data_IF_084689803575
#
_entry.id   IF_084689803575
#
_cell.length_a   1.000
_cell.length_b   1.000
_cell.length_c   1.000
_cell.angle_alpha   90.00
_cell.angle_beta   90.00
_cell.angle_gamma   90.00
#
_symmetry.space_group_name_H-M   'P 1'
#
loop_
_entity.id
_entity.type
_entity.pdbx_description
1 polymer ?
#
# COMPACT_ATOMS: atom_id res chain seq x y z
N UNK A 1 -24.02 16.87 -11.06
CA UNK A 1 -23.71 16.77 -12.16
C UNK A 1 -23.62 17.99 -13.09
N UNK A 2 -22.74 18.11 -13.28
CA UNK A 2 -22.49 19.76 -14.26
C UNK A 2 -23.75 19.66 -16.02
N UNK A 3 -24.22 20.94 -15.36
CA UNK A 3 -25.27 21.29 -16.48
C UNK A 3 -24.65 21.35 -17.79
N UNK A 4 -23.75 21.29 -18.09
CA UNK A 4 -22.25 21.65 -18.93
C UNK A 4 -21.13 20.78 -19.26
N UNK A 5 -21.27 20.38 -20.86
CA UNK A 5 -20.31 19.28 -20.91
C UNK A 5 -19.04 20.21 -21.61
N UNK A 6 -18.16 19.87 -21.78
CA UNK A 6 -16.78 20.94 -22.38
C UNK A 6 -16.38 19.43 -23.43
N UNK A 7 -16.52 20.40 -25.08
CA UNK A 7 -15.94 19.00 -25.99
C UNK A 7 -15.10 20.12 -26.82
N UNK A 8 -14.14 18.86 -27.00
CA UNK A 8 -13.04 19.60 -28.11
C UNK A 8 -13.49 19.62 -29.45
N UNK A 9 -13.98 20.23 -30.12
CA UNK A 9 -14.24 20.06 -31.61
C UNK A 9 -13.26 20.08 -32.43
N UNK A 10 -13.70 19.04 -33.70
CA UNK A 10 -12.07 19.49 -34.81
C UNK A 10 -12.91 19.33 -36.07
N UNK A 11 -12.97 20.56 -36.98
CA UNK A 11 -13.00 20.57 -38.21
C UNK A 11 -12.24 20.36 -38.89
N UNK A 12 -12.30 20.40 -40.08
CA UNK A 12 -11.59 19.75 -41.47
C UNK A 12 -9.86 20.81 -41.61
N UNK A 13 -9.95 22.09 -40.78
CA UNK A 13 -9.20 22.92 -40.89
C UNK A 13 -9.01 23.92 -39.09
N UNK A 14 -10.16 23.95 -38.66
CA UNK A 14 -9.44 24.63 -37.45
C UNK A 14 -10.36 23.67 -36.05
N UNK A 15 -10.18 23.58 -35.11
CA UNK A 15 -10.42 23.38 -33.98
C UNK A 15 -11.10 24.52 -32.68
N UNK A 16 -11.87 23.95 -32.06
CA UNK A 16 -12.38 24.73 -31.26
C UNK A 16 -13.00 23.56 -30.13
N UNK A 17 -13.27 24.69 -28.87
CA UNK A 17 -13.34 24.11 -27.60
C UNK A 17 -14.75 24.75 -27.40
N UNK A 18 -15.74 24.41 -26.92
CA UNK A 18 -17.03 24.05 -26.87
C UNK A 18 -17.75 23.86 -25.83
N UNK A 19 -18.88 24.46 -25.04
CA UNK A 19 -19.53 24.12 -23.86
C UNK A 19 -20.69 24.28 -24.21
N UNK A 20 -21.21 23.23 -24.19
CA UNK A 20 -22.68 22.62 -24.62
C UNK A 20 -23.59 21.98 -23.43
N UNK A 21 -24.81 22.58 -23.10
CA UNK A 21 -25.70 21.92 -22.38
C UNK A 21 -25.85 20.23 -22.06
N UNK A 22 -25.20 19.79 -21.33
CA UNK A 22 -25.26 18.13 -20.92
C UNK A 22 -26.41 17.69 -21.31
N UNK A 23 -27.74 18.31 -21.16
CA UNK A 23 -29.16 17.39 -21.25
C UNK A 23 -29.69 18.34 -22.45
N UNK A 24 -29.11 18.53 -23.34
CA UNK A 24 -29.70 19.58 -24.29
C UNK A 24 -28.95 17.96 -25.73
N UNK A 25 -30.07 17.89 -26.53
CA UNK A 25 -29.53 16.39 -27.89
C UNK A 25 -28.42 17.27 -28.73
N UNK A 26 -26.84 16.88 -29.32
CA UNK A 26 -26.22 17.42 -29.27
C UNK A 26 -26.42 17.83 -30.94
N UNK A 27 -27.22 17.27 -31.79
CA UNK A 27 -27.56 18.19 -33.00
C UNK A 27 -28.30 19.97 -32.92
N UNK A 28 -28.63 20.19 -31.58
CA UNK A 28 -28.98 21.66 -31.28
C UNK A 28 -27.69 22.47 -31.26
N UNK A 29 -26.47 21.93 -31.08
CA UNK A 29 -25.18 23.34 -30.85
C UNK A 29 -24.49 22.76 -32.61
N UNK A 30 -24.75 22.01 -32.92
CA UNK A 30 -24.51 21.55 -34.74
C UNK A 30 -24.27 23.11 -35.20
N UNK A 31 -25.21 23.45 -35.75
CA UNK A 31 -25.23 25.28 -36.24
C UNK A 31 -23.84 26.18 -35.66
N UNK A 32 -23.92 26.04 -34.38
CA UNK A 32 -23.22 27.38 -33.59
C UNK A 32 -22.04 26.52 -34.12
N UNK A 33 -21.43 24.96 -33.77
CA UNK A 33 -19.99 24.57 -34.07
C UNK A 33 -19.49 24.35 -35.46
N UNK A 34 -20.37 24.64 -36.40
CA UNK A 34 -20.36 24.63 -37.57
C UNK A 34 -19.78 26.21 -37.84
N UNK A 35 -20.37 27.74 -37.26
CA UNK A 35 -20.05 28.71 -36.88
C UNK A 35 -18.58 29.42 -36.74
N UNK A 36 -18.50 28.45 -35.60
CA UNK A 36 -17.23 28.57 -34.78
C UNK A 36 -16.42 27.95 -35.45
N UNK A 37 -16.33 26.77 -36.09
CA UNK A 37 -15.72 26.17 -37.15
C UNK A 37 -15.16 26.87 -38.40
N UNK A 38 -15.66 27.86 -38.82
CA UNK A 38 -16.26 28.13 -40.26
C UNK A 38 -16.43 27.19 -40.95
N UNK A 39 -17.24 26.03 -41.29
CA UNK A 39 -17.63 25.14 -41.44
C UNK A 39 -18.90 25.38 -42.30
N UNK A 40 -19.36 25.30 -43.64
CA UNK A 40 -20.61 25.31 -43.99
C UNK A 40 -21.53 24.15 -43.54
N UNK A 41 -22.76 24.00 -43.30
CA UNK A 41 -23.21 23.13 -43.41
C UNK A 41 -23.37 22.04 -44.39
N UNK A 42 -23.10 20.93 -44.32
CA UNK A 42 -23.71 19.87 -45.48
C UNK A 42 -24.63 20.09 -46.66
N UNK A 43 -24.64 19.69 -47.49
CA UNK A 43 -25.44 19.86 -48.71
C UNK A 43 -26.60 18.28 -47.89
N UNK A 44 -28.15 18.62 -49.03
CA UNK A 44 -28.67 17.08 -48.57
C UNK A 44 -27.65 16.06 -49.17
N UNK A 45 -26.82 16.35 -50.26
CA UNK A 45 -26.33 15.36 -50.77
C UNK A 45 -24.93 14.46 -50.01
N UNK A 46 -24.07 15.42 -48.98
CA UNK A 46 -23.06 15.09 -48.45
C UNK A 46 -23.66 15.84 -46.90
N UNK A 47 -24.40 15.30 -46.06
CA UNK A 47 -24.62 15.53 -44.35
C UNK A 47 -23.26 15.28 -43.97
N UNK A 48 -22.88 16.21 -42.80
CA UNK A 48 -21.98 16.26 -41.78
C UNK A 48 -22.09 15.16 -40.81
N UNK A 49 -21.23 13.97 -40.41
CA UNK A 49 -21.28 13.34 -39.05
C UNK A 49 -20.36 13.70 -38.23
N UNK A 50 -20.76 13.18 -37.41
CA UNK A 50 -20.14 14.06 -35.76
C UNK A 50 -19.32 12.65 -35.45
N UNK A 51 -18.55 12.20 -35.66
CA UNK A 51 -17.55 11.14 -34.85
C UNK A 51 -16.50 11.41 -33.71
N UNK A 52 -16.79 10.03 -33.07
CA UNK A 52 -16.22 9.92 -31.48
C UNK A 52 -14.46 9.41 -31.81
N UNK A 53 -13.72 10.15 -30.73
CA UNK A 53 -12.79 9.19 -30.46
C UNK A 53 -12.19 7.99 -31.22
N UNK A 54 -13.04 7.16 -30.74
CA UNK A 54 -12.84 5.69 -31.17
C UNK A 54 -13.65 5.19 -32.29
N UNK A 55 -13.67 6.62 -33.27
CA UNK A 55 -14.63 6.27 -34.73
C UNK A 55 -15.93 5.93 -35.07
N UNK A 56 -16.96 5.74 -33.65
CA UNK A 56 -18.02 5.83 -33.88
C UNK A 56 -19.00 6.92 -34.51
N UNK A 57 -19.99 6.63 -35.02
CA UNK A 57 -20.50 8.05 -35.35
C UNK A 57 -21.80 8.35 -34.27
N UNK A 58 -21.47 9.60 -33.04
CA UNK A 58 -22.17 9.88 -32.56
C UNK A 58 -23.96 10.70 -33.26
N UNK A 59 -25.17 9.88 -32.26
CA UNK A 59 -26.17 9.92 -32.39
C UNK A 59 -26.34 11.41 -32.15
N UNK A 60 -26.68 12.50 -33.44
CA UNK A 60 -27.49 13.46 -32.76
C UNK A 60 -28.64 13.65 -31.80
N UNK A 61 -29.51 12.84 -32.31
CA UNK A 61 -30.81 12.63 -31.38
C UNK A 61 -30.03 12.88 -29.43
N UNK A 62 -29.42 12.31 -29.68
CA UNK A 62 -28.88 11.84 -28.10
C UNK A 62 -27.63 13.13 -27.66
N UNK A 63 -28.18 12.86 -26.09
CA UNK A 63 -27.57 14.21 -25.31
C UNK A 63 -25.80 13.61 -24.42
N UNK A 64 -25.60 14.62 -24.50
CA UNK A 64 -24.00 14.31 -23.63
C UNK A 64 -23.71 13.58 -23.02
N UNK A 65 -24.71 13.59 -22.03
CA UNK A 65 -25.06 12.61 -20.88
C UNK A 65 -25.20 11.09 -21.42
N UNK A 66 -26.08 11.15 -22.12
CA UNK A 66 -26.51 9.54 -22.40
C UNK A 66 -25.63 8.65 -23.33
N UNK A 67 -24.45 9.78 -24.23
CA UNK A 67 -23.86 9.31 -24.98
C UNK A 67 -22.24 8.61 -23.72
N UNK A 68 -22.55 9.23 -23.01
CA UNK A 68 -21.07 9.14 -21.48
C UNK A 68 -20.25 10.34 -22.14
N UNK A 69 -20.33 11.15 -22.66
CA UNK A 69 -19.54 11.86 -23.17
C UNK A 69 -18.68 12.69 -21.91
N UNK A 70 -17.82 12.37 -21.63
CA UNK A 70 -16.53 13.14 -20.81
C UNK A 70 -16.56 14.48 -20.93
N UNK A 71 -15.66 15.57 -19.92
CA UNK A 71 -15.38 16.77 -20.29
C UNK A 71 -13.86 16.84 -20.82
N UNK A 72 -13.85 17.88 -22.35
CA UNK A 72 -12.83 17.52 -23.16
C UNK A 72 -12.39 16.63 -24.11
N UNK A 73 -13.43 15.75 -24.38
CA UNK A 73 -13.86 14.59 -25.60
C UNK A 73 -13.53 15.12 -26.91
N UNK A 74 -12.74 14.38 -27.52
CA UNK A 74 -12.08 15.23 -28.67
C UNK A 74 -13.46 14.35 -29.87
N UNK A 75 -13.98 15.45 -30.55
CA UNK A 75 -15.38 15.29 -31.47
C UNK A 75 -14.92 15.65 -32.76
N UNK A 76 -14.89 14.32 -34.12
CA UNK A 76 -15.13 15.73 -34.94
C UNK A 76 -16.14 15.30 -35.59
N UNK A 77 -15.91 16.31 -36.76
CA UNK A 77 -17.19 16.76 -37.61
C UNK A 77 -16.31 16.81 -39.07
N UNK A 78 -17.00 15.43 -39.50
CA UNK A 78 -16.43 15.12 -40.74
C UNK A 78 -17.63 14.78 -41.83
N UNK A 79 -17.42 15.05 -43.57
CA UNK A 79 -18.65 15.06 -43.71
C UNK A 79 -18.90 13.23 -44.07
N UNK A 80 -20.00 13.09 -44.18
CA UNK A 80 -20.53 11.56 -44.16
C UNK A 80 -19.96 10.22 -44.79
N UNK A 81 -19.54 10.90 -46.62
CA UNK A 81 -19.05 10.09 -47.41
C UNK A 81 -17.42 9.93 -47.09
N UNK A 82 -16.63 10.83 -46.00
CA UNK A 82 -15.72 10.54 -45.29
C UNK A 82 -15.57 10.38 -44.31
N UNK A 83 -16.40 9.65 -43.12
CA UNK A 83 -16.52 9.20 -42.28
C UNK A 83 -15.76 8.00 -42.31
N UNK A 84 -15.01 7.88 -41.34
CA UNK A 84 -14.44 6.17 -41.34
C UNK A 84 -15.67 5.32 -41.24
N UNK A 85 -15.94 3.80 -41.47
CA UNK A 85 -16.45 3.71 -41.06
C UNK A 85 -16.31 2.63 -40.23
N UNK A 86 -17.79 2.55 -39.49
CA UNK A 86 -17.93 2.46 -37.97
C UNK A 86 -17.02 0.97 -37.64
N UNK A 87 -16.24 0.96 -36.59
CA UNK A 87 -15.46 -0.29 -36.18
C UNK A 87 -15.90 -1.76 -36.35
N UNK A 88 -15.80 -2.00 -37.78
CA UNK A 88 -16.04 -3.63 -37.54
C UNK A 88 -15.92 -4.47 -37.19
N UNK A 89 -15.87 -5.63 -35.84
CA UNK A 89 -15.38 -6.69 -35.64
C UNK A 89 -14.92 -7.68 -36.56
N UNK A 90 -13.76 -7.60 -37.56
CA UNK A 90 -13.58 -8.26 -38.52
C UNK A 90 -13.17 -9.56 -38.54
N UNK A 91 -12.79 -10.05 -37.04
CA UNK A 91 -12.57 -11.27 -36.83
C UNK A 91 -12.68 -11.54 -35.25
N UNK A 92 -13.87 -12.57 -34.64
CA UNK A 92 -14.07 -12.69 -33.83
C UNK A 92 -13.51 -13.46 -32.64
N UNK A 93 -12.60 -13.93 -33.55
CA UNK A 93 -11.56 -15.10 -32.96
C UNK A 93 -10.43 -14.19 -32.34
N UNK A 94 -9.85 -13.16 -33.25
CA UNK A 94 -8.89 -12.37 -32.83
C UNK A 94 -9.26 -10.87 -31.85
N UNK A 95 -10.51 -10.86 -31.97
CA UNK A 95 -11.10 -9.67 -31.11
C UNK A 95 -11.14 -10.64 -29.28
N UNK A 96 -11.12 -12.34 -29.55
CA UNK A 96 -11.21 -13.12 -28.74
C UNK A 96 -10.06 -13.18 -27.73
N UNK A 97 -8.71 -13.19 -28.74
CA UNK A 97 -7.45 -13.26 -28.63
C UNK A 97 -7.14 -11.58 -27.72
N UNK A 98 -6.91 -10.47 -28.68
CA UNK A 98 -6.94 -9.36 -28.01
C UNK A 98 -8.01 -9.05 -26.47
N UNK A 99 -9.24 -10.10 -26.13
CA UNK A 99 -9.55 -9.79 -24.91
C UNK A 99 -8.76 -10.40 -23.94
N UNK A 100 -7.96 -11.92 -24.31
CA UNK A 100 -7.37 -12.72 -23.63
C UNK A 100 -6.38 -11.87 -23.30
N UNK A 101 -5.53 -11.48 -24.33
CA UNK A 101 -4.38 -10.46 -24.11
C UNK A 101 -4.39 -9.14 -23.12
N UNK A 102 -5.44 -8.59 -23.02
CA UNK A 102 -5.75 -8.09 -22.35
C UNK A 102 -6.33 -8.13 -21.14
N UNK A 103 -6.26 -9.31 -20.86
CA UNK A 103 -6.88 -9.84 -19.28
C UNK A 103 -5.65 -9.35 -18.29
N UNK A 104 -6.08 -8.98 -17.21
CA UNK A 104 -4.96 -8.39 -16.07
C UNK A 104 -4.83 -9.58 -14.98
N UNK A 105 -5.90 -10.76 -15.58
CA UNK A 105 -4.82 -12.17 -14.38
C UNK A 105 -5.04 -13.54 -15.34
N UNK A 106 -4.50 -12.91 -16.63
CA UNK A 106 -3.53 -13.78 -17.18
C UNK A 106 -2.52 -14.58 -16.49
N UNK A 107 -2.12 -15.83 -16.97
CA UNK A 107 -0.99 -16.33 -16.74
C UNK A 107 0.22 -16.10 -17.54
N UNK A 108 0.70 -15.40 -17.47
CA UNK A 108 2.23 -14.57 -17.97
C UNK A 108 3.48 -14.83 -17.56
N UNK A 109 4.34 -14.24 -17.69
CA UNK A 109 6.09 -14.37 -17.51
C UNK A 109 6.18 -13.98 -15.85
N UNK A 110 5.08 -12.66 -15.35
CA UNK A 110 4.95 -12.26 -14.18
C UNK A 110 4.29 -13.47 -12.81
N UNK A 111 3.15 -14.26 -13.66
CA UNK A 111 2.67 -14.87 -12.41
C UNK A 111 3.21 -16.34 -12.41
N UNK A 112 4.35 -16.82 -13.46
CA UNK A 112 5.34 -18.02 -13.34
C UNK A 112 6.41 -17.63 -12.40
N UNK A 113 7.19 -16.16 -13.03
CA UNK A 113 8.21 -15.64 -11.74
C UNK A 113 7.68 -15.60 -10.73
N UNK A 114 6.22 -15.07 -9.53
CA UNK A 114 5.80 -15.12 -8.81
C UNK A 114 5.58 -16.60 -8.18
N UNK A 115 5.15 -17.26 -9.41
CA UNK A 115 4.84 -18.69 -8.61
C UNK A 115 6.20 -19.23 -8.43
N UNK A 116 6.78 -19.51 -9.52
CA UNK A 116 8.08 -20.31 -9.51
C UNK A 116 9.15 -19.70 -8.03
N UNK A 117 9.21 -18.36 -7.73
CA UNK A 117 9.50 -17.75 -6.24
C UNK A 117 9.04 -17.77 -5.19
N UNK A 118 7.59 -18.07 -4.91
CA UNK A 118 6.83 -18.66 -3.82
C UNK A 118 7.13 -20.53 -3.78
N UNK A 119 7.09 -21.01 -5.32
CA UNK A 119 7.91 -22.24 -4.79
C UNK A 119 9.13 -22.85 -3.87
N UNK A 120 10.09 -21.95 -4.44
CA UNK A 120 11.56 -21.66 -4.35
C UNK A 120 11.32 -21.32 -2.54
N UNK A 121 11.21 -20.01 -2.23
CA UNK A 121 10.69 -19.51 -0.77
C UNK A 121 10.36 -20.96 0.08
N UNK A 122 8.95 -21.55 -0.55
CA UNK A 122 8.79 -22.78 0.53
C UNK A 122 9.55 -24.14 0.66
N UNK A 123 9.91 -24.31 -0.37
CA UNK A 123 11.13 -25.38 -0.94
C UNK A 123 11.94 -25.18 0.77
N UNK A 124 12.62 -24.04 0.66
CA UNK A 124 13.67 -23.39 1.51
C UNK A 124 12.92 -23.40 2.97
N UNK A 125 12.10 -23.13 2.77
CA UNK A 125 11.03 -22.74 4.12
C UNK A 125 10.87 -24.56 5.10
N UNK A 126 10.46 -25.08 4.37
CA UNK A 126 10.69 -26.87 4.93
C UNK A 126 11.69 -26.95 5.38
N UNK A 127 12.91 -26.94 4.50
CA UNK A 127 14.33 -27.14 4.68
C UNK A 127 14.97 -26.84 5.63
N UNK A 128 14.65 -25.41 5.89
CA UNK A 128 14.92 -24.94 7.20
C UNK A 128 14.18 -25.31 8.53
N UNK A 129 13.37 -25.86 8.04
CA UNK A 129 12.45 -26.52 9.52
C UNK A 129 12.64 -27.73 9.63
N UNK A 130 13.17 -28.74 8.52
CA UNK A 130 13.39 -30.10 9.11
C UNK A 130 14.66 -30.63 8.74
N UNK A 131 15.67 -28.92 9.32
CA UNK A 131 17.00 -29.48 9.02
C UNK A 131 17.64 -30.10 10.58
N UNK A 132 18.39 -31.47 10.44
CA UNK A 132 18.61 -31.96 11.70
C UNK A 132 19.67 -31.45 12.26
N UNK A 133 19.32 -30.10 13.23
CA UNK A 133 20.35 -29.47 13.89
C UNK A 133 20.47 -29.82 15.10
N UNK A 134 21.85 -30.14 15.31
CA UNK A 134 22.05 -30.64 17.00
C UNK A 134 21.41 -29.73 18.31
N UNK A 135 21.48 -28.18 17.81
CA UNK A 135 20.89 -27.25 19.18
C UNK A 135 20.14 -26.34 18.49
N UNK A 136 19.62 -25.70 18.96
CA UNK A 136 18.62 -24.40 18.69
C UNK A 136 19.40 -22.89 18.54
N UNK A 137 20.40 -22.91 18.97
CA UNK A 137 21.67 -22.27 18.94
C UNK A 137 22.42 -22.30 17.33
N UNK A 138 22.43 -23.11 17.17
CA UNK A 138 23.37 -23.79 15.99
C UNK A 138 22.31 -23.39 14.80
N UNK A 139 20.78 -24.06 14.84
CA UNK A 139 19.67 -23.61 13.72
C UNK A 139 20.28 -22.64 13.66
N UNK A 140 19.49 -21.59 14.69
CA UNK A 140 19.55 -19.92 14.18
C UNK A 140 20.99 -19.23 13.49
N UNK A 141 21.80 -19.51 13.96
CA UNK A 141 23.05 -19.03 13.49
C UNK A 141 23.14 -19.41 12.15
N UNK A 142 23.28 -20.91 11.98
CA UNK A 142 23.60 -21.58 10.36
C UNK A 142 22.21 -20.92 9.07
N UNK A 143 20.90 -20.48 9.86
CA UNK A 143 20.20 -20.56 8.69
C UNK A 143 20.01 -19.23 8.79
N UNK A 144 20.43 -17.96 9.85
CA UNK A 144 20.53 -16.80 9.63
C UNK A 144 21.83 -16.63 8.81
N UNK A 145 22.72 -17.30 9.20
CA UNK A 145 23.97 -17.20 7.64
C UNK A 145 24.05 -17.38 6.36
N UNK A 146 23.43 -18.34 6.70
CA UNK A 146 22.47 -19.17 4.72
C UNK A 146 21.91 -18.18 4.44
N UNK A 147 20.87 -17.66 5.34
CA UNK A 147 19.91 -16.45 4.62
C UNK A 147 20.91 -15.17 4.00
N UNK A 148 21.64 -14.70 5.31
CA UNK A 148 22.43 -13.45 4.43
C UNK A 148 23.87 -13.98 3.39
N UNK A 149 24.09 -15.18 3.70
CA UNK A 149 25.06 -15.57 1.75
C UNK A 149 24.19 -15.38 1.40
N UNK A 150 22.98 -15.98 0.78
CA UNK A 150 22.06 -16.12 -0.44
C UNK A 150 21.74 -14.90 -0.84
N UNK A 151 21.24 -14.13 -0.11
CA UNK A 151 21.10 -12.53 0.33
C UNK A 151 22.14 -11.51 -0.38
N UNK A 152 23.55 -11.98 -0.02
CA UNK A 152 24.49 -11.43 -0.96
C UNK A 152 24.88 -12.25 -2.24
N UNK A 153 24.75 -13.26 -2.50
CA UNK A 153 24.76 -13.92 -3.84
C UNK A 153 23.54 -13.12 -4.95
N UNK A 154 22.11 -13.36 -4.25
CA UNK A 154 21.02 -12.89 -4.76
C UNK A 154 21.53 -11.32 -5.43
N UNK A 155 22.31 -10.59 -4.76
CA UNK A 155 22.59 -9.22 -5.31
C UNK A 155 23.76 -8.98 -5.83
N UNK A 156 24.53 -10.01 -5.72
CA UNK A 156 25.82 -9.90 -7.17
C UNK A 156 25.32 -10.20 -8.08
N UNK A 157 24.67 -11.20 -8.04
CA UNK A 157 23.84 -12.28 -9.52
C UNK A 157 23.11 -10.92 -9.99
N UNK A 158 22.27 -10.41 -9.37
CA UNK A 158 21.10 -8.86 -9.89
C UNK A 158 22.03 -7.69 -10.30
N UNK A 159 22.78 -7.42 -9.91
CA UNK A 159 23.85 -6.45 -9.91
C UNK A 159 24.64 -6.67 -11.46
N UNK A 160 25.39 -7.97 -11.56
CA UNK A 160 25.46 -8.69 -12.74
C UNK A 160 25.05 -8.74 -13.89
N UNK A 161 23.59 -8.43 -13.78
CA UNK A 161 22.39 -8.67 -14.83
C UNK A 161 21.79 -9.98 -14.81
N UNK A 162 22.11 -11.11 -14.13
CA UNK A 162 21.14 -12.25 -13.91
C UNK A 162 19.61 -11.92 -12.96
N UNK A 163 19.32 -11.25 -13.51
CA UNK A 163 17.86 -10.83 -13.28
C UNK A 163 17.17 -12.54 -12.66
N UNK A 164 17.22 -13.11 -13.49
CA UNK A 164 15.77 -14.45 -12.93
C UNK A 164 16.50 -15.28 -12.13
N UNK A 165 17.79 -15.76 -11.86
CA UNK A 165 18.20 -16.32 -11.17
C UNK A 165 18.97 -15.72 -9.82
N UNK A 166 19.06 -14.24 -10.10
CA UNK A 166 18.67 -13.45 -8.55
C UNK A 166 17.58 -13.50 -7.89
N UNK A 167 16.57 -13.46 -8.73
CA UNK A 167 15.07 -13.76 -7.98
C UNK A 167 14.79 -14.57 -7.27
N UNK A 168 15.14 -15.77 -8.23
CA UNK A 168 15.28 -17.31 -7.59
C UNK A 168 15.61 -17.25 -6.40
N UNK A 169 17.61 -16.76 -6.30
CA UNK A 169 18.07 -16.71 -5.01
C UNK A 169 17.63 -16.11 -3.69
N UNK A 170 17.05 -15.08 -4.46
CA UNK A 170 16.29 -14.19 -3.25
C UNK A 170 15.12 -14.64 -2.61
N UNK A 171 14.34 -15.53 -3.41
CA UNK A 171 13.65 -15.89 -2.75
C UNK A 171 13.73 -17.26 -1.56
N UNK A 172 15.06 -17.75 -2.23
CA UNK A 172 15.21 -18.87 -0.87
C UNK A 172 15.73 -18.14 0.03
N UNK A 173 16.46 -16.88 0.05
CA UNK A 173 16.80 -16.11 1.29
C UNK A 173 15.56 -15.45 1.63
N UNK A 174 14.08 -15.37 1.13
CA UNK A 174 13.28 -15.41 2.13
C UNK A 174 12.50 -16.46 2.74
N UNK A 175 12.61 -17.50 1.42
CA UNK A 175 12.12 -18.73 2.61
C UNK A 175 12.38 -18.91 4.22
N UNK A 176 13.78 -18.38 4.25
CA UNK A 176 14.81 -18.90 5.27
C UNK A 176 14.06 -17.55 6.57
N UNK A 177 13.66 -17.15 6.21
CA UNK A 177 12.87 -15.61 7.16
C UNK A 177 11.75 -16.61 8.48
N UNK A 178 11.09 -17.21 8.03
CA UNK A 178 10.32 -18.11 9.14
C UNK A 178 11.44 -18.97 9.77
N UNK A 179 11.93 -19.91 9.10
CA UNK A 179 12.99 -20.78 9.98
C UNK A 179 13.74 -20.18 11.21
N UNK A 180 14.61 -18.94 10.37
CA UNK A 180 15.38 -18.15 11.05
C UNK A 180 14.72 -18.16 12.82
N UNK A 181 13.40 -17.49 12.31
CA UNK A 181 12.22 -16.84 13.66
C UNK A 181 12.27 -18.10 14.44
N UNK A 182 11.82 -18.85 13.97
CA UNK A 182 11.55 -20.13 14.66
C UNK A 182 12.79 -21.17 15.48
N UNK A 183 13.76 -20.86 15.04
CA UNK A 183 15.22 -21.23 15.65
C UNK A 183 15.74 -20.18 16.66
N UNK A 184 15.72 -18.81 16.02
CA UNK A 184 15.44 -17.97 17.10
C UNK A 184 14.73 -18.18 18.41
N UNK A 185 13.37 -18.79 18.56
CA UNK A 185 12.56 -19.12 19.77
C UNK A 185 13.15 -20.14 20.56
N UNK A 186 13.81 -21.21 19.82
CA UNK A 186 14.62 -22.22 20.30
C UNK A 186 15.73 -21.88 21.24
N UNK A 187 16.14 -21.44 19.90
CA UNK A 187 17.67 -20.81 20.70
C UNK A 187 17.41 -20.32 22.17
N UNK A 188 16.46 -18.89 22.32
CA UNK A 188 16.47 -18.03 23.21
C UNK A 188 15.28 -18.80 24.57
N UNK A 189 14.87 -19.64 24.45
CA UNK A 189 13.76 -20.53 24.99
C UNK A 189 14.90 -21.40 25.73
N UNK A 190 16.28 -21.82 25.27
CA UNK A 190 16.96 -22.74 25.82
C UNK A 190 18.16 -21.89 26.42
N UNK A 191 18.37 -21.06 26.58
CA UNK A 191 19.07 -19.83 26.98
C UNK A 191 18.11 -19.37 28.84
N UNK A 192 16.73 -19.79 28.59
CA UNK A 192 16.33 -19.50 30.15
C UNK A 192 15.42 -17.96 29.79
N UNK A 193 15.14 -17.62 28.31
CA UNK A 193 14.66 -16.37 28.57
C UNK A 193 13.54 -16.43 28.67
N UNK A 194 12.16 -15.77 29.07
CA UNK A 194 11.04 -15.51 29.18
C UNK A 194 10.16 -16.20 27.79
N UNK A 195 9.45 -16.80 27.77
CA UNK A 195 8.50 -17.99 26.46
C UNK A 195 8.10 -16.67 25.55
N UNK A 196 7.56 -15.17 26.04
CA UNK A 196 7.02 -14.61 25.43
C UNK A 196 7.81 -13.65 24.61
N UNK A 197 9.14 -13.82 25.75
CA UNK A 197 10.54 -12.32 25.23
C UNK A 197 10.97 -13.21 23.40
N UNK A 198 11.12 -14.68 23.81
CA UNK A 198 11.54 -15.63 22.91
C UNK A 198 10.87 -15.94 21.77
N UNK A 199 9.53 -15.89 21.78
CA UNK A 199 8.43 -15.98 20.43
C UNK A 199 8.56 -14.78 19.93
N UNK A 200 8.74 -13.50 20.45
CA UNK A 200 8.47 -12.10 19.90
C UNK A 200 10.08 -12.14 19.44
N UNK A 201 11.13 -12.09 19.47
CA UNK A 201 12.50 -12.16 19.13
C UNK A 201 12.35 -13.13 17.96
N UNK A 202 11.98 -14.27 18.01
CA UNK A 202 11.84 -15.02 16.84
C UNK A 202 10.95 -14.29 15.65
N UNK A 203 9.98 -13.52 16.02
CA UNK A 203 9.10 -12.78 15.26
C UNK A 203 10.04 -11.62 14.74
N UNK A 204 10.60 -10.78 15.70
CA UNK A 204 11.87 -9.84 14.99
C UNK A 204 12.88 -10.45 14.05
N UNK A 205 13.29 -11.22 14.46
CA UNK A 205 14.31 -12.26 13.68
C UNK A 205 13.97 -12.65 12.44
N UNK A 206 12.46 -13.03 12.38
CA UNK A 206 12.17 -13.41 10.63
C UNK A 206 11.58 -11.74 10.39
N UNK A 207 11.19 -11.35 10.74
CA UNK A 207 10.63 -9.92 9.83
C UNK A 207 12.03 -8.71 9.78
N UNK A 208 13.42 -9.26 10.35
CA UNK A 208 14.57 -8.45 10.21
C UNK A 208 15.01 -9.46 8.93
N UNK A 209 15.03 -10.48 9.25
CA UNK A 209 15.52 -11.16 7.89
C UNK A 209 15.00 -11.14 6.34
N UNK A 210 13.53 -11.29 6.96
CA UNK A 210 12.82 -11.01 5.59
C UNK A 210 12.83 -9.56 4.98
N UNK A 211 12.81 -8.15 5.69
CA UNK A 211 13.02 -7.00 5.38
C UNK A 211 14.62 -6.77 4.71
N UNK A 212 15.68 -7.37 5.34
CA UNK A 212 17.05 -7.38 4.91
C UNK A 212 17.00 -7.97 3.43
N UNK A 213 16.37 -9.36 3.11
CA UNK A 213 16.44 -9.98 2.20
C UNK A 213 15.32 -9.02 1.23
N UNK A 214 14.06 -7.80 1.24
CA UNK A 214 13.65 -7.44 0.58
C UNK A 214 14.70 -6.25 0.16
N UNK A 215 15.31 -5.62 0.84
CA UNK A 215 16.40 -4.33 1.19
C UNK A 215 17.17 -5.04 -0.03
N UNK A 216 18.17 -6.21 0.02
CA UNK A 216 18.99 -6.59 -0.93
C UNK A 216 18.64 -7.25 -2.13
N UNK A 217 18.13 -8.61 -2.09
CA UNK A 217 17.85 -9.34 -3.05
C UNK A 217 16.75 -8.71 -3.81
N UNK A 218 15.80 -7.70 -3.52
CA UNK A 218 14.91 -6.92 -4.72
C UNK A 218 15.21 -5.35 -4.68
N UNK A 219 15.83 -4.83 -3.39
CA UNK A 219 16.02 -3.35 -3.80
C UNK A 219 17.41 -2.96 -4.42
N UNK A 220 18.33 -3.64 -3.79
CA UNK A 220 19.90 -3.50 -4.20
C UNK A 220 20.25 -3.84 -5.38
N UNK A 221 19.58 -5.51 -5.94
CA UNK A 221 19.88 -6.20 -6.43
C UNK A 221 18.91 -5.88 -7.91
N UNK A 222 17.86 -5.24 -8.04
CA UNK A 222 17.01 -5.30 -9.21
C UNK A 222 17.29 -3.51 -9.54
N UNK A 223 17.62 -2.91 -8.67
CA UNK A 223 17.96 -1.33 -8.47
C UNK A 223 16.38 -0.32 -8.33
N UNK A 224 15.63 -1.51 -7.98
CA UNK A 224 14.17 -1.01 -7.34
C UNK A 224 14.62 0.05 -6.24
N UNK A 225 14.33 1.20 -5.97
CA UNK A 225 14.95 2.35 -5.10
C UNK A 225 13.29 1.94 -3.80
N UNK A 226 12.41 1.74 -4.03
CA UNK A 226 11.57 1.74 -3.48
C UNK A 226 11.53 0.52 -2.48
N UNK A 227 11.97 -1.06 -3.01
CA UNK A 227 11.68 -1.80 -2.53
C UNK A 227 13.05 -1.80 -1.59
N UNK A 228 14.30 -1.15 -1.41
CA UNK A 228 15.28 -0.53 -1.16
C UNK A 228 15.09 0.28 0.31
N UNK A 229 14.22 1.35 0.19
CA UNK A 229 13.66 2.01 1.16
C UNK A 229 12.72 1.34 1.73
N UNK A 230 12.16 0.74 1.71
CA UNK A 230 11.04 0.01 2.33
C UNK A 230 11.96 -1.08 3.60
N UNK A 231 12.85 -2.14 2.72
CA UNK A 231 13.25 -2.68 3.18
C UNK A 231 14.24 -2.32 4.09
N UNK A 232 15.30 -1.15 3.70
CA UNK A 232 15.56 -0.74 4.85
C UNK A 232 14.89 -0.14 6.09
N UNK A 233 14.01 0.20 5.71
CA UNK A 233 13.17 0.87 7.31
C UNK A 233 12.57 -0.55 8.19
N UNK A 234 12.08 -1.35 7.53
CA UNK A 234 11.64 -2.97 8.37
C UNK A 234 12.95 -3.49 8.84
N UNK A 235 13.77 -3.63 7.92
CA UNK A 235 14.99 -4.05 8.85
C UNK A 235 15.66 -3.15 10.27
N UNK A 236 15.92 -1.73 9.92
CA UNK A 236 16.25 -1.23 11.06
C UNK A 236 15.07 -1.47 12.35
N UNK A 237 13.78 -0.98 11.53
CA UNK A 237 12.27 -1.02 13.15
C UNK A 237 12.41 -2.63 13.05
N UNK A 238 12.45 -3.91 12.86
CA UNK A 238 12.66 -5.44 13.18
C UNK A 238 14.11 -5.21 13.77
N UNK A 239 15.19 -4.85 13.72
CA UNK A 239 16.26 -5.08 14.47
C UNK A 239 16.34 -4.18 15.68
N UNK A 240 15.51 -2.90 15.79
CA UNK A 240 15.74 -2.42 16.93
C UNK A 240 14.77 -2.96 18.32
N UNK A 241 13.63 -3.49 17.60
CA UNK A 241 13.09 -4.60 18.59
C UNK A 241 13.59 -5.91 19.15
N UNK A 242 14.34 -6.52 17.86
CA UNK A 242 14.83 -7.74 17.91
C UNK A 242 16.31 -7.17 19.58
N UNK A 243 17.22 -6.34 19.34
CA UNK A 243 18.00 -5.21 19.59
C UNK A 243 17.73 -5.43 21.07
N UNK A 244 16.76 -4.94 21.40
CA UNK A 244 15.97 -4.62 22.32
C UNK A 244 15.72 -5.45 23.46
N UNK A 245 15.36 -7.06 22.85
CA UNK A 245 14.87 -7.95 23.58
C UNK A 245 16.63 -9.15 24.31
N UNK A 246 17.03 -8.98 22.86
CA UNK A 246 18.56 -9.69 23.24
C UNK A 246 19.58 -8.59 24.56
N UNK A 247 18.79 -7.31 24.54
CA UNK A 247 19.47 -6.92 25.34
C UNK A 247 18.99 -6.65 27.06
N UNK A 248 18.11 -7.55 26.94
CA UNK A 248 17.14 -8.06 27.81
C UNK A 248 16.21 -8.01 28.04
N UNK A 249 15.71 -6.57 27.63
CA UNK A 249 14.82 -5.88 27.74
C UNK A 249 13.07 -6.33 27.92
N UNK A 250 12.06 -6.55 28.67
CA UNK A 250 11.14 -7.61 28.35
C UNK A 250 10.09 -6.78 27.39
N UNK A 251 9.63 -8.25 26.85
CA UNK A 251 8.81 -7.82 25.76
C UNK A 251 7.52 -6.69 25.79
N UNK A 252 7.17 -6.70 26.39
CA UNK A 252 6.31 -5.25 26.56
C UNK A 252 7.03 -3.62 26.62
N UNK A 253 8.09 -3.50 27.40
CA UNK A 253 8.57 -1.95 27.32
C UNK A 253 9.23 -2.33 25.77
N UNK A 254 9.94 -3.70 25.37
CA UNK A 254 10.54 -3.67 23.51
C UNK A 254 9.49 -3.19 22.66
N UNK A 255 8.32 -3.73 22.82
CA UNK A 255 7.35 -3.58 21.92
C UNK A 255 6.62 -2.13 22.05
N UNK A 256 6.46 -1.45 23.37
CA UNK A 256 6.08 -0.28 23.24
C UNK A 256 7.38 0.68 22.50
N UNK A 257 8.40 0.70 22.77
CA UNK A 257 9.78 1.41 21.99
C UNK A 257 9.11 1.26 20.73
N UNK A 258 9.60 0.34 20.28
CA UNK A 258 9.77 -0.07 18.48
C UNK A 258 8.61 0.35 17.89
N UNK A 259 6.99 -0.43 18.78
CA UNK A 259 5.69 0.18 18.22
C UNK A 259 5.45 1.56 17.95
N UNK A 260 6.01 2.04 19.11
CA UNK A 260 6.02 3.88 19.01
C UNK A 260 6.94 4.64 17.75
N UNK A 261 8.58 3.89 17.64
CA UNK A 261 9.22 4.23 16.90
C UNK A 261 8.31 4.06 15.21
N UNK A 262 8.36 2.73 15.04
CA UNK A 262 7.48 2.45 13.67
C UNK A 262 5.93 2.95 13.76
N UNK A 263 5.22 3.65 14.54
CA UNK A 263 4.10 4.70 14.49
C UNK A 263 4.26 6.14 14.37
N UNK A 264 5.59 6.69 14.74
CA UNK A 264 6.45 8.27 14.32
C UNK A 264 6.85 8.09 12.85
N UNK A 265 7.62 6.63 12.28
CA UNK A 265 8.20 6.39 11.13
C UNK A 265 6.97 6.53 10.06
N UNK A 266 5.62 6.56 10.35
CA UNK A 266 4.36 6.32 9.77
C UNK A 266 3.96 8.13 8.95
N UNK A 267 4.32 8.80 9.70
CA UNK A 267 5.05 10.16 9.39
C UNK A 267 5.48 10.64 8.52
N UNK A 268 6.79 10.47 7.85
CA UNK A 268 7.49 11.24 6.93
C UNK A 268 7.38 10.02 5.72
N UNK A 269 6.72 9.15 5.70
CA UNK A 269 6.69 8.17 4.38
C UNK A 269 6.32 8.53 2.93
N UNK A 270 5.52 9.59 3.05
CA UNK A 270 5.48 10.46 1.44
C UNK A 270 6.46 10.41 1.16
N UNK A 271 7.18 11.34 2.23
CA UNK A 271 8.50 12.34 1.75
C UNK A 271 9.45 11.33 1.49
N UNK A 272 10.49 10.36 2.26
CA UNK A 272 11.14 9.16 2.21
C UNK A 272 10.78 8.71 0.71
N UNK A 273 9.71 8.28 0.18
CA UNK A 273 8.55 7.81 -0.74
C UNK A 273 9.09 8.55 -2.09
N UNK A 274 9.16 10.27 -1.71
CA UNK A 274 9.20 10.95 -2.89
C UNK A 274 11.01 11.15 -3.27
N UNK A 275 11.53 11.46 -2.10
CA UNK A 275 12.76 11.37 -1.99
C UNK A 275 13.89 10.09 -2.60
N UNK A 276 13.49 9.23 -2.07
CA UNK A 276 13.94 7.94 -2.66
C UNK A 276 13.91 7.72 -3.65
N UNK A 277 12.32 7.76 -4.80
CA UNK A 277 11.95 8.05 -6.61
C UNK A 277 12.94 8.72 -6.48
N UNK A 278 13.54 9.80 -6.55
CA UNK A 278 14.49 10.90 -7.28
C UNK A 278 13.23 12.07 -7.72
N UNK A 279 12.30 12.59 -7.70
CA UNK A 279 11.36 13.08 -8.20
C UNK A 279 11.69 14.68 -7.53
N UNK A 280 12.00 14.40 -6.35
CA UNK A 280 13.01 16.01 -5.84
C UNK A 280 13.90 16.11 -7.32
N UNK A 281 15.01 15.53 -7.98
CA UNK A 281 15.85 15.99 -8.77
C UNK A 281 15.09 16.20 -9.95
N UNK A 282 14.00 15.69 -10.81
CA UNK A 282 13.28 15.81 -11.67
C UNK A 282 12.57 17.55 -11.61
N UNK A 283 12.07 17.44 -10.31
CA UNK A 283 11.25 19.07 -9.76
C UNK A 283 12.57 20.00 -10.29
N UNK A 284 13.62 19.53 -9.27
CA UNK A 284 14.66 20.83 -9.74
C UNK A 284 15.53 21.20 -10.86
N UNK A 285 15.14 20.31 -11.66
CA UNK A 285 16.04 19.96 -13.25
C UNK A 285 14.75 20.66 -14.44
N UNK A 286 13.28 20.50 -13.89
CA UNK A 286 12.33 21.23 -14.63
C UNK A 286 12.30 22.73 -14.01
N UNK A 287 12.55 22.93 -12.93
CA UNK A 287 12.43 24.26 -12.07
C UNK A 287 14.00 25.14 -13.53
N UNK A 288 15.21 24.54 -13.37
CA UNK A 288 16.22 25.29 -14.30
C UNK A 288 16.15 24.57 -15.52
N UNK A 289 14.69 24.47 -16.00
CA UNK A 289 14.64 24.67 -17.31
C UNK A 289 14.97 23.34 -18.27
N UNK A 290 14.90 22.07 -17.88
CA UNK A 290 14.91 20.88 -18.22
C UNK A 290 14.75 20.24 -18.07
N UNK A 291 13.17 19.60 -18.65
CA UNK A 291 12.04 19.50 -18.15
C UNK A 291 12.07 17.66 -18.36
N UNK A 292 11.92 17.28 -17.46
CA UNK A 292 12.42 15.47 -17.76
C UNK A 292 11.23 14.68 -18.99
N UNK A 293 11.95 14.24 -19.66
CA UNK A 293 11.00 13.64 -20.88
C UNK A 293 9.77 12.41 -20.19
N UNK A 294 8.98 12.76 -20.53
CA UNK A 294 7.34 11.76 -19.96
C UNK A 294 7.57 11.02 -19.80
N UNK A 295 8.31 9.75 -20.16
CA UNK A 295 8.24 8.42 -19.95
C UNK A 295 9.25 8.17 -18.47
N UNK A 296 10.22 9.09 -17.98
CA UNK A 296 11.01 9.12 -17.17
C UNK A 296 10.27 9.82 -15.99
N UNK A 297 9.65 10.98 -16.44
CA UNK A 297 8.28 11.11 -14.78
C UNK A 297 7.86 10.15 -14.87
N UNK A 298 7.15 9.63 -15.39
CA UNK A 298 6.21 8.13 -15.08
C UNK A 298 6.40 7.80 -14.25
N UNK A 299 7.66 6.82 -14.92
CA UNK A 299 8.10 5.87 -14.04
C UNK A 299 8.82 6.42 -12.93
N UNK A 300 9.52 7.54 -12.53
CA UNK A 300 9.91 8.08 -11.47
C UNK A 300 8.42 7.88 -10.62
N UNK A 301 6.77 8.15 -10.47
CA UNK A 301 6.20 8.36 -9.91
C UNK A 301 5.72 6.92 -9.31
N UNK A 302 5.47 6.06 -10.68
CA UNK A 302 5.29 4.70 -10.29
C UNK A 302 6.82 4.70 -9.02
N UNK A 303 8.00 4.46 -9.80
CA UNK A 303 8.82 3.90 -8.47
C UNK A 303 8.53 4.16 -6.86
N UNK A 304 7.77 6.00 -6.83
CA UNK A 304 7.56 6.46 -5.54
C UNK A 304 6.35 5.92 -5.08
N UNK A 305 5.09 5.13 -5.86
CA UNK A 305 4.19 5.08 -5.14
C UNK A 305 4.59 2.91 -4.62
N UNK A 306 5.60 2.61 -5.36
CA UNK A 306 5.88 1.26 -5.10
C UNK A 306 6.91 1.53 -3.60
N UNK A 307 7.69 2.48 -3.54
CA UNK A 307 8.45 2.74 -2.03
C UNK A 307 7.93 2.81 -1.06
N UNK A 308 6.41 4.29 -1.49
CA UNK A 308 5.61 4.04 -0.26
C UNK A 308 5.22 2.57 0.05
N UNK A 309 4.88 1.50 -1.09
CA UNK A 309 3.64 0.56 -0.26
C UNK A 309 4.82 -0.55 0.07
N UNK A 310 5.89 -0.40 -0.29
CA UNK A 310 6.71 -1.36 0.59
C UNK A 310 7.45 -0.69 2.01
N UNK A 311 7.36 0.58 2.16
CA UNK A 311 7.82 1.49 3.53
C UNK A 311 6.15 1.03 4.33
N UNK A 312 5.28 1.29 3.67
CA UNK A 312 3.98 1.05 4.47
C UNK A 312 3.87 -0.36 5.19
N UNK A 313 4.08 -1.52 4.56
CA UNK A 313 4.14 -2.66 4.66
C UNK A 313 5.17 -2.98 5.56
N UNK A 314 6.23 -2.47 5.97
CA UNK A 314 7.37 -2.96 6.76
C UNK A 314 6.94 -2.21 7.99
N UNK A 315 5.99 -0.71 7.92
CA UNK A 315 5.74 -0.38 9.00
C UNK A 315 4.59 -1.01 9.77
N UNK A 316 3.31 -1.43 8.79
CA UNK A 316 2.24 -2.30 9.18
C UNK A 316 2.93 -2.81 10.14
N UNK A 317 3.91 -4.31 9.69
CA UNK A 317 4.13 -5.16 10.33
C UNK A 317 4.57 -5.23 11.43
N UNK A 318 5.39 -4.18 11.80
CA UNK A 318 6.35 -3.99 13.14
C UNK A 318 5.13 -3.85 14.48
N UNK A 319 4.21 -2.17 13.74
CA UNK A 319 3.36 -2.17 14.35
C UNK A 319 2.25 -2.77 14.80
N UNK A 320 2.21 -3.96 13.62
CA UNK A 320 0.79 -4.92 14.17
C UNK A 320 1.48 -5.93 14.87
N UNK A 321 3.18 -6.53 15.27
CA UNK A 321 3.27 -7.50 15.98
C UNK A 321 3.35 -6.52 17.54
N UNK A 322 3.83 -5.33 17.65
CA UNK A 322 4.30 -4.65 18.77
C UNK A 322 2.55 -4.26 19.36
N UNK A 323 1.57 -3.99 18.80
CA UNK A 323 0.55 -3.45 19.43
C UNK A 323 -0.09 -4.52 19.58
N UNK A 324 -0.01 -5.95 19.13
CA UNK A 324 -0.76 -7.18 19.73
C UNK A 324 -0.02 -7.72 21.10
N UNK A 325 1.44 -7.43 20.92
CA UNK A 325 1.75 -8.00 21.99
C UNK A 325 1.05 -6.95 22.92
N UNK A 326 1.20 -5.36 22.92
CA UNK A 326 0.97 -4.56 24.01
C UNK A 326 -0.77 -5.46 24.12
N UNK A 327 -1.66 -5.28 23.48
CA UNK A 327 -2.57 -4.98 23.57
C UNK A 327 -3.11 -6.77 24.56
N UNK A 328 -2.46 -7.60 24.61
CA UNK A 328 -2.68 -9.29 25.68
C UNK A 328 -1.84 -9.01 26.71
N UNK A 329 -1.37 -7.58 26.76
CA UNK A 329 -0.33 -7.67 28.37
C UNK A 329 -1.31 -7.56 29.34
N UNK A 330 -3.06 -6.65 28.96
CA UNK A 330 -3.63 -6.57 30.36
C UNK A 330 -3.36 -5.27 31.37
N UNK A 331 -2.83 -4.82 31.32
CA UNK A 331 -2.81 -3.09 32.26
C UNK A 331 -3.48 -2.38 31.26
N UNK A 332 -3.74 -0.80 31.74
CA UNK A 332 -4.89 0.31 31.11
C UNK A 332 -3.85 1.14 30.44
N UNK A 333 -2.34 0.85 30.49
CA UNK A 333 -1.27 1.85 29.64
C UNK A 333 -1.18 1.43 28.41
N UNK A 334 -0.38 -0.38 28.57
CA UNK A 334 -0.50 -0.97 27.37
C UNK A 334 -1.80 -1.06 26.38
N UNK A 335 -2.87 -1.13 27.03
CA UNK A 335 -4.24 -1.50 26.05
C UNK A 335 -4.48 -0.05 25.59
N UNK A 336 -4.38 1.26 26.38
CA UNK A 336 -4.09 2.52 25.83
C UNK A 336 -3.13 2.88 24.88
N UNK A 337 -2.02 2.32 25.27
CA UNK A 337 -0.72 2.33 24.10
C UNK A 337 -1.28 1.80 22.57
N UNK A 338 -1.60 0.28 22.73
CA UNK A 338 -2.24 -0.13 21.36
C UNK A 338 -3.28 0.28 20.72
N UNK A 339 -4.39 0.92 21.85
CA UNK A 339 -5.61 1.66 21.02
C UNK A 339 -5.16 2.37 20.38
N UNK A 340 -4.06 3.48 20.29
CA UNK A 340 -3.55 4.57 19.73
C UNK A 340 -2.60 4.19 18.91
N UNK A 341 -1.96 2.51 18.51
CA UNK A 341 -1.61 2.07 17.13
C UNK A 341 -2.58 1.79 16.20
N UNK A 342 -3.44 0.98 16.83
CA UNK A 342 -4.86 0.61 16.06
C UNK A 342 -5.23 1.98 15.26
N UNK A 343 -5.38 3.02 16.45
CA UNK A 343 -6.13 4.48 15.59
C UNK A 343 -5.10 4.98 14.79
N UNK A 344 -3.61 5.12 14.61
CA UNK A 344 -2.74 4.96 13.41
C UNK A 344 -2.71 4.45 12.59
N UNK A 345 -3.20 3.27 12.52
CA UNK A 345 -2.88 2.40 11.92
C UNK A 345 -4.21 2.41 11.04
N UNK A 346 -5.15 2.74 11.51
CA UNK A 346 -6.92 2.69 10.79
C UNK A 346 -6.79 4.28 10.15
N UNK A 347 -6.58 5.03 11.13
CA UNK A 347 -6.73 6.88 10.51
C UNK A 347 -6.00 7.07 9.31
N UNK A 348 -4.89 6.58 9.41
CA UNK A 348 -4.12 6.22 8.25
C UNK A 348 -4.06 6.16 6.80
N UNK A 349 -4.94 5.41 6.87
CA UNK A 349 -5.46 4.51 5.12
C UNK A 349 -6.33 5.23 4.54
N UNK A 350 -6.38 6.55 4.93
CA UNK A 350 -7.25 8.05 4.47
C UNK A 350 -6.07 8.38 3.75
N UNK A 351 -4.68 8.67 4.11
CA UNK A 351 -3.55 9.37 3.73
C UNK A 351 -3.08 8.79 2.50
N UNK A 352 -3.15 7.43 2.43
CA UNK A 352 -2.27 6.81 1.34
C UNK A 352 -3.35 6.61 0.20
N UNK A 353 -3.18 6.47 -0.96
CA UNK A 353 -4.08 6.77 -2.16
C UNK A 353 -3.87 5.20 -3.15
N UNK A 354 -2.82 4.08 -2.18
CA UNK A 354 -3.43 2.63 -3.36
C UNK A 354 -4.19 1.72 -2.33
N UNK A 355 -4.43 1.01 -3.02
CA UNK A 355 -5.85 -0.21 -1.89
C UNK A 355 -4.68 -1.38 -1.40
N UNK A 356 -3.33 -1.36 -1.42
CA UNK A 356 -2.46 -2.50 -1.13
C UNK A 356 -1.82 -1.92 -0.33
N UNK A 357 -2.02 -0.62 0.26
CA UNK A 357 -1.39 0.58 1.93
C UNK A 357 -2.38 0.15 1.93
N UNK A 358 -3.86 0.34 2.31
CA UNK A 358 -4.87 0.77 2.68
C UNK A 358 -5.17 -1.03 3.38
N UNK A 359 -5.14 -2.36 2.92
CA UNK A 359 -5.07 -3.44 3.05
C UNK A 359 -4.15 -4.06 4.18
N UNK A 360 -2.64 -3.42 4.30
CA UNK A 360 -2.04 -3.54 4.80
C UNK A 360 -2.00 -3.11 6.43
N UNK A 361 -2.34 -1.88 6.40
CA UNK A 361 -2.61 -1.36 7.34
C UNK A 361 -3.85 -1.58 8.22
N UNK A 362 -5.16 -2.00 7.58
CA UNK A 362 -6.05 -2.51 8.17
C UNK A 362 -5.69 -4.30 9.35
N UNK A 363 -4.91 -4.92 8.04
CA UNK A 363 -4.46 -5.87 8.57
C UNK A 363 -3.86 -5.99 9.96
N UNK A 364 -3.13 -4.80 9.85
CA UNK A 364 -2.22 -3.98 11.03
C UNK A 364 -3.16 -4.25 12.39
N UNK A 365 -4.29 -3.09 12.36
CA UNK A 365 -5.41 -2.50 13.15
C UNK A 365 -6.20 -3.79 13.37
N UNK A 366 -6.54 -4.76 12.27
CA UNK A 366 -7.19 -5.93 12.85
C UNK A 366 -6.54 -6.52 13.50
N UNK A 367 -5.24 -6.94 13.48
CA UNK A 367 -4.48 -7.76 14.40
C UNK A 367 -4.72 -7.13 15.15
N UNK A 368 -4.67 -5.86 16.23
CA UNK A 368 -4.76 -5.01 17.23
C UNK A 368 -6.03 -5.64 17.51
N UNK A 369 -6.94 -4.93 17.04
CA UNK A 369 -8.15 -5.31 17.31
C UNK A 369 -8.88 -6.46 17.66
N UNK A 370 -8.34 -7.38 17.21
CA UNK A 370 -8.82 -8.97 17.57
C UNK A 370 -7.97 -9.18 18.90
N UNK A 371 -6.66 -9.00 18.84
CA UNK A 371 -6.03 -9.17 20.42
C UNK A 371 -6.89 -8.68 21.64
N UNK A 372 -7.02 -6.99 21.10
CA UNK A 372 -7.84 -6.48 22.49
C UNK A 372 -9.41 -7.18 22.96
N UNK A 373 -9.59 -7.46 21.52
CA UNK A 373 -11.03 -8.43 21.73
C UNK A 373 -11.09 -9.79 21.96
N UNK A 374 -9.84 -10.38 21.98
CA UNK A 374 -9.81 -11.39 22.61
C UNK A 374 -9.51 -11.56 23.93
N UNK A 375 -8.77 -10.56 25.02
CA UNK A 375 -8.46 -10.13 25.87
C UNK A 375 -10.23 -9.87 26.88
N UNK A 376 -11.01 -9.12 25.95
CA UNK A 376 -11.86 -8.54 26.55
C UNK A 376 -13.49 -10.11 26.30
N UNK A 377 -13.20 -11.07 25.94
CA UNK A 377 -14.13 -11.75 25.79
C UNK A 377 -13.39 -13.05 26.33
N UNK A 378 -12.19 -13.17 26.81
CA UNK A 378 -11.87 -14.07 27.61
C UNK A 378 -11.95 -13.80 29.04
N UNK A 379 -11.38 -12.45 29.47
CA UNK A 379 -11.66 -12.01 30.90
C UNK A 379 -12.73 -12.24 31.22
N UNK A 380 -13.52 -11.33 32.69
CA UNK A 380 -14.22 -12.09 33.62
C UNK A 380 -15.57 -11.05 33.46
N UNK A 381 -15.43 -10.19 31.96
CA UNK A 381 -16.49 -9.49 31.31
C UNK A 381 -16.86 -9.61 30.07
N UNK A 382 -16.73 -11.38 29.78
CA UNK A 382 -17.05 -11.50 28.05
C UNK A 382 -18.19 -11.04 27.63
N UNK A 383 -19.02 -10.76 28.53
CA UNK A 383 -20.43 -9.64 27.91
C UNK A 383 -19.86 -8.50 27.05
N UNK A 384 -19.18 -7.85 27.59
CA UNK A 384 -18.70 -6.57 27.23
C UNK A 384 -17.90 -6.72 26.26
N UNK A 385 -17.22 -7.52 25.87
CA UNK A 385 -16.54 -8.13 24.83
C UNK A 385 -17.47 -8.40 23.43
N UNK A 386 -18.91 -9.50 24.39
CA UNK A 386 -19.52 -9.58 22.94
C UNK A 386 -20.63 -8.24 22.46
N UNK A 387 -20.57 -7.64 23.87
CA UNK A 387 -20.90 -6.15 22.91
C UNK A 387 -20.15 -5.44 22.14
N UNK A 388 -19.17 -5.31 22.76
CA UNK A 388 -18.09 -3.91 21.94
C UNK A 388 -18.05 -5.19 20.08
N UNK A 389 -18.05 -6.43 19.98
CA UNK A 389 -17.49 -6.91 18.57
C UNK A 389 -19.24 -6.83 18.19
N UNK A 390 -20.11 -6.71 18.52
CA UNK A 390 -21.76 -6.78 17.88
C UNK A 390 -21.67 -4.74 17.11
N UNK A 391 -21.29 -4.18 18.30
CA UNK A 391 -21.13 -2.67 17.99
C UNK A 391 -20.00 -2.41 16.94
N UNK A 392 -19.49 -3.35 16.78
CA UNK A 392 -17.76 -3.12 15.49
C UNK A 392 -18.42 -3.54 14.17
N UNK A 393 -19.01 -4.34 14.18
CA UNK A 393 -19.30 -5.39 13.27
C UNK A 393 -20.88 -4.22 12.74
N UNK A 394 -21.71 -4.07 13.25
CA UNK A 394 -22.47 -3.05 13.04
C UNK A 394 -22.22 -1.45 12.51
N UNK A 395 -20.79 -0.86 12.99
CA UNK A 395 -20.27 0.16 12.57
C UNK A 395 -19.25 -0.03 10.86
N UNK A 396 -18.69 -1.42 11.21
CA UNK A 396 -18.38 -1.98 9.63
C UNK A 396 -19.28 -2.40 8.50
N UNK A 397 -20.35 -2.53 9.14
CA UNK A 397 -21.92 -2.64 8.06
C UNK A 397 -22.33 -2.03 7.72
N UNK A 398 -22.51 -0.62 8.54
CA UNK A 398 -23.08 0.72 8.03
C UNK A 398 -21.62 1.30 7.29
N UNK A 399 -21.19 1.16 7.40
CA UNK A 399 -19.82 1.84 6.82
C UNK A 399 -19.82 1.29 5.06
N UNK A 400 -20.22 0.05 5.05
CA UNK A 400 -20.45 -0.76 3.96
C UNK A 400 -21.19 0.03 3.26
N UNK A 401 -22.81 -0.13 3.85
CA UNK A 401 -23.72 -0.41 3.17
C UNK A 401 -24.22 1.23 3.03
N UNK A 402 -23.80 2.36 3.93
CA UNK A 402 -24.37 3.62 4.02
C UNK A 402 -23.00 4.43 2.62
N UNK A 403 -23.76 4.65 2.10
CA UNK A 403 -22.75 6.10 1.23
C UNK A 403 -22.99 7.65 1.69
N UNK A 404 -21.86 8.00 3.11
CA UNK A 404 -22.67 9.36 3.43
C UNK A 404 -22.96 10.63 2.76
N UNK A 405 -23.73 11.63 2.83
CA UNK A 405 -24.07 12.50 1.87
C UNK A 405 -22.27 13.75 2.28
N UNK A 406 -22.27 14.24 0.91
CA UNK A 406 -20.56 15.11 1.07
C UNK A 406 -20.69 15.68 2.16
N UNK A 407 -21.77 16.45 3.11
CA UNK A 407 -21.19 16.92 4.15
C UNK A 407 -20.66 16.15 5.23
N UNK A 408 -21.60 15.59 5.71
CA UNK A 408 -21.03 14.58 6.69
C UNK A 408 -19.83 13.66 6.27
N UNK A 409 -19.57 13.14 5.29
CA UNK A 409 -18.23 12.94 4.64
C UNK A 409 -16.87 13.83 5.13
N UNK A 410 -17.57 15.11 4.81
CA UNK A 410 -16.45 16.54 5.24
C UNK A 410 -16.31 16.35 6.76
N UNK A 411 -17.53 16.11 7.99
CA UNK A 411 -17.44 16.02 9.36
C UNK A 411 -16.76 15.16 9.24
N UNK A 412 -16.94 14.17 8.97
CA UNK A 412 -16.03 12.59 9.24
C UNK A 412 -14.31 12.70 9.71
N UNK A 413 -14.50 13.45 8.03
CA UNK A 413 -12.99 13.58 7.66
C UNK A 413 -12.07 14.32 8.74
N UNK A 414 -12.89 15.53 9.16
CA UNK A 414 -12.54 16.99 10.07
C UNK A 414 -12.28 15.67 11.72
N UNK A 415 -13.21 15.04 12.16
CA UNK A 415 -13.02 14.29 13.25
C UNK A 415 -12.29 13.28 13.44
N UNK A 416 -11.57 12.35 12.06
CA UNK A 416 -10.87 11.86 11.88
C UNK A 416 -9.15 12.48 12.11
N UNK A 417 -9.17 13.61 11.93
CA UNK A 417 -7.52 14.65 11.61
C UNK A 417 -7.74 14.63 13.14
N UNK A 418 -8.58 15.13 14.07
CA UNK A 418 -8.23 15.25 15.02
C UNK A 418 -8.14 13.80 16.02
N UNK A 419 -8.98 12.92 15.68
CA UNK A 419 -8.36 11.38 16.68
C UNK A 419 -7.32 11.12 16.30
N UNK A 420 -6.53 11.30 15.04
CA UNK A 420 -4.93 10.82 14.62
C UNK A 420 -4.12 12.17 14.91
N UNK A 421 -4.39 13.42 15.21
CA UNK A 421 -3.85 13.84 15.80
C UNK A 421 -3.10 13.68 17.25
N UNK A 422 -4.63 13.55 18.04
CA UNK A 422 -4.76 12.75 19.76
C UNK A 422 -3.74 11.53 19.86
N UNK A 423 -4.41 10.51 18.90
CA UNK A 423 -3.32 9.39 18.91
C UNK A 423 -2.03 9.67 19.18
N UNK A 424 -1.45 10.19 18.04
CA UNK A 424 0.01 10.48 17.86
C UNK A 424 0.36 11.36 18.79
N UNK A 425 -0.25 12.67 19.22
CA UNK A 425 0.42 13.47 20.12
C UNK A 425 0.54 12.32 21.89
N UNK A 426 -0.06 11.44 21.82
CA UNK A 426 -0.45 11.09 23.07
C UNK A 426 0.26 9.57 23.00
N UNK A 427 0.41 9.10 22.25
CA UNK A 427 1.95 8.14 21.74
C UNK A 427 3.17 8.39 23.14
N UNK A 428 3.76 9.99 23.07
CA UNK A 428 4.89 10.17 24.28
C UNK A 428 4.34 9.66 25.34
N UNK A 429 3.25 10.69 26.07
CA UNK A 429 2.57 9.97 27.40
C UNK A 429 2.37 8.47 27.81
N UNK A 430 1.71 8.08 27.06
CA UNK A 430 1.73 6.26 26.76
C UNK A 430 2.67 5.43 26.83
N UNK A 431 3.59 5.95 26.07
CA UNK A 431 5.06 5.60 25.77
C UNK A 431 5.10 5.49 28.08
N UNK A 432 5.30 6.39 28.36
CA UNK A 432 6.36 6.69 29.43
C UNK A 432 5.42 6.35 30.67
N UNK A 433 4.28 5.91 30.46
CA UNK A 433 2.94 5.12 31.11
C UNK A 433 3.14 3.74 31.47
N UNK A 434 3.56 3.01 30.33
CA UNK A 434 4.16 1.69 29.83
C UNK A 434 5.77 1.50 30.31
N UNK A 435 5.90 2.50 30.52
CA UNK A 435 7.80 2.15 31.10
C UNK A 435 7.61 2.13 32.66
N UNK A 436 6.29 2.60 33.03
CA UNK A 436 6.25 2.16 34.42
C UNK A 436 6.91 4.02 35.05
N UNK A 437 7.51 5.01 34.54
CA UNK A 437 8.12 6.27 34.74
C UNK A 437 7.71 6.77 35.61
N UNK A 438 6.32 7.06 35.43
CA UNK A 438 5.29 7.61 36.25
C UNK A 438 4.96 7.19 37.61
N UNK A 439 5.05 5.81 37.53
CA UNK A 439 4.73 5.33 39.32
C UNK A 439 6.48 5.52 39.98
N UNK A 440 7.26 5.24 39.43
CA UNK A 440 8.59 5.72 39.95
C UNK A 440 8.75 7.39 40.33
N UNK A 441 8.45 8.34 39.51
CA UNK A 441 8.24 9.57 39.76
C UNK A 441 7.49 9.90 40.82
N UNK A 442 6.14 9.16 40.79
CA UNK A 442 5.41 9.18 41.84
C UNK A 442 5.89 8.64 43.46
N UNK A 443 6.48 7.67 43.26
CA UNK A 443 7.45 6.80 44.66
C UNK A 443 8.35 7.76 44.93
N UNK A 444 9.10 8.27 43.75
CA UNK A 444 10.18 8.95 44.52
C UNK A 444 10.02 10.41 45.27
N UNK A 445 8.74 11.50 44.86
CA UNK A 445 7.97 12.33 44.66
C UNK A 445 7.17 12.44 46.15
N UNK A 446 6.38 11.51 46.18
CA UNK A 446 5.66 11.32 47.04
C UNK A 446 5.59 10.37 47.81
N UNK A 447 6.95 10.08 48.50
CA UNK A 447 7.71 9.09 49.80
C UNK A 447 6.60 9.96 51.00
N UNK A 448 6.05 8.40 51.79
CA UNK A 448 6.60 8.12 52.88
C UNK A 448 5.42 9.40 53.71
N UNK A 449 4.41 8.60 54.12
CA UNK A 449 3.41 9.35 55.15
C UNK A 449 3.73 7.74 56.17
#
# INVERSE_FOLDING_TARGET
MSIYTRLTVAGSERRAEVVVPSGEPVGAAIPRLLDLLGETAGTVARPLAVIAPDGEQIDIALTPQQLDLSDGTLVRLVRLDAAPPPPVVIDVTDAAADAHDARPDRWDDRARTIAGATGIAGAFAVAGWLSPWSSPALAAFALLATAVVLAAIATGLGLGGLRRLSTCVAAAAAGLSLPVGSATIGALSSMGHATDASILSGIAAALATGATVALLGVGVAHRRRGAAAGGALGAVLASILLGLLLAGVDAVSASAVAGVAAAFATGPLPWIALSSAGLTDLDQRAAAGSPPARPRAFAAIDEAYASLTWSVGAVASVLGVTGVVLALSGTIWTELLALAFFLVAALRTRAFPLRWQGWLLWAAAGAIAAAGLTVLLVGGGGWIGAGVAVVVAALIATMVLVRPRPHVRARLRGLGNVLETLAVVALLPLLVGTLGIYAELLGMFGGRS
#
